data_IF_777658636311
#
_entry.id   IF_777658636311
#
_cell.length_a   1.000
_cell.length_b   1.000
_cell.length_c   1.000
_cell.angle_alpha   90.00
_cell.angle_beta   90.00
_cell.angle_gamma   90.00
#
_symmetry.space_group_name_H-M   'P 1'
#
loop_
_entity.id
_entity.type
_entity.pdbx_description
1 polymer ?
#
# COMPACT_ATOMS: atom_id res chain seq x y z
N UNK A 1 13.20 40.36 26.31
CA UNK A 1 13.94 38.62 26.55
C UNK A 1 13.00 37.92 27.02
N UNK A 2 13.36 36.53 26.06
CA UNK A 2 12.81 35.00 26.15
C UNK A 2 11.58 35.01 27.26
N UNK A 3 10.62 34.48 26.42
CA UNK A 3 9.10 33.98 27.04
C UNK A 3 9.37 32.12 26.77
N UNK A 4 9.89 31.27 27.35
CA UNK A 4 10.13 29.74 27.49
C UNK A 4 8.33 29.38 28.01
N UNK A 5 8.02 28.85 26.87
CA UNK A 5 6.37 28.32 27.44
C UNK A 5 6.43 26.40 27.42
N UNK A 6 5.96 25.96 28.00
CA UNK A 6 5.86 24.77 27.72
C UNK A 6 4.15 24.16 27.19
N UNK A 7 4.19 23.60 25.91
CA UNK A 7 3.04 23.07 25.21
C UNK A 7 1.92 22.36 26.24
N UNK A 8 1.03 23.22 26.12
CA UNK A 8 -0.04 22.50 27.11
C UNK A 8 -0.79 22.35 26.11
N UNK A 9 -1.46 21.45 25.82
CA UNK A 9 -2.65 21.01 25.25
C UNK A 9 -3.55 21.21 26.19
N UNK A 10 -5.01 21.97 25.79
CA UNK A 10 -6.12 22.39 26.54
C UNK A 10 -6.77 20.43 26.45
N UNK A 11 -7.38 20.89 27.89
CA UNK A 11 -7.52 19.39 28.22
C UNK A 11 -8.70 19.32 27.59
N UNK A 12 -9.87 20.21 26.93
CA UNK A 12 -11.17 19.77 25.91
C UNK A 12 -10.33 18.94 25.14
N UNK A 13 -9.20 18.78 24.45
CA UNK A 13 -8.74 17.92 23.51
C UNK A 13 -8.50 16.50 24.61
N UNK A 14 -8.49 15.86 25.48
CA UNK A 14 -8.70 14.90 26.28
C UNK A 14 -10.35 14.24 25.97
N UNK A 15 -11.17 15.11 26.19
CA UNK A 15 -12.74 14.67 26.05
C UNK A 15 -12.80 14.13 24.15
N UNK A 16 -12.24 14.99 23.53
CA UNK A 16 -12.47 14.49 22.31
C UNK A 16 -11.45 12.62 21.64
N UNK A 17 -10.11 12.72 22.69
CA UNK A 17 -9.72 11.20 22.20
C UNK A 17 -10.29 10.34 23.38
N UNK A 18 -11.20 10.26 23.95
CA UNK A 18 -11.85 9.01 24.94
C UNK A 18 -13.47 8.88 24.15
N UNK A 19 -14.06 9.27 23.73
CA UNK A 19 -15.44 9.31 23.44
C UNK A 19 -15.82 8.11 22.23
N UNK A 20 -14.77 7.36 21.52
CA UNK A 20 -14.73 6.89 20.28
C UNK A 20 -14.36 5.15 20.94
N UNK A 21 -14.60 4.46 21.60
CA UNK A 21 -14.76 3.37 22.39
C UNK A 21 -16.22 2.79 22.09
N UNK A 22 -16.53 2.27 20.72
CA UNK A 22 -17.50 1.17 21.34
C UNK A 22 -18.16 0.88 19.73
N UNK A 23 -17.31 0.63 18.64
CA UNK A 23 -18.31 -0.06 17.61
C UNK A 23 -17.08 -1.34 16.58
N UNK A 24 -17.31 -1.96 17.01
CA UNK A 24 -16.93 -3.17 16.06
C UNK A 24 -16.47 -2.78 14.28
N UNK A 25 -15.52 -2.41 13.70
CA UNK A 25 -15.79 -2.13 12.60
C UNK A 25 -16.28 -3.62 11.75
N UNK A 26 -17.33 -3.37 11.66
CA UNK A 26 -17.63 -3.83 10.34
C UNK A 26 -17.24 -3.28 9.00
N UNK A 27 -15.75 -4.16 8.79
CA UNK A 27 -15.20 -3.68 7.11
C UNK A 27 -15.79 -3.53 6.40
N UNK A 28 -16.80 -3.09 5.74
CA UNK A 28 -17.18 -3.59 4.39
C UNK A 28 -16.42 -2.76 3.50
N UNK A 29 -15.44 -3.33 2.93
CA UNK A 29 -14.61 -2.58 2.46
C UNK A 29 -14.74 -1.96 1.10
N UNK A 30 -15.26 -0.74 0.87
CA UNK A 30 -15.78 -0.16 -0.45
C UNK A 30 -14.02 0.85 -0.07
N UNK A 31 -13.14 0.42 -1.34
CA UNK A 31 -12.19 0.87 -1.14
C UNK A 31 -12.48 2.72 -2.11
N UNK A 32 -12.47 3.87 -1.20
CA UNK A 32 -12.99 5.06 -2.07
C UNK A 32 -12.50 5.73 -3.07
N UNK A 33 -13.19 6.31 -4.00
CA UNK A 33 -12.82 6.71 -5.41
C UNK A 33 -12.11 7.95 -5.46
N UNK A 34 -11.67 8.39 -4.52
CA UNK A 34 -10.38 9.95 -4.18
C UNK A 34 -9.33 8.94 -4.14
N UNK A 35 -7.98 9.04 -5.11
CA UNK A 35 -6.85 8.48 -4.77
C UNK A 35 -6.36 8.48 -3.44
N UNK A 36 -6.32 7.67 -2.84
CA UNK A 36 -5.90 7.34 -1.58
C UNK A 36 -4.10 7.58 -2.00
N UNK A 37 -3.86 8.13 -0.71
CA UNK A 37 -2.54 8.37 -0.16
C UNK A 37 -1.62 7.64 -0.83
N UNK A 38 -0.35 7.83 -1.21
CA UNK A 38 0.55 6.80 -2.14
C UNK A 38 1.37 6.20 -0.67
N UNK A 39 1.33 6.87 0.13
CA UNK A 39 2.24 6.31 1.55
C UNK A 39 1.29 5.21 2.65
N UNK A 40 0.05 5.80 2.14
CA UNK A 40 -1.25 4.61 2.52
C UNK A 40 -1.28 3.27 1.96
N UNK A 41 -1.06 3.81 0.60
CA UNK A 41 -0.96 2.32 -0.30
C UNK A 41 -0.49 1.60 -0.36
N UNK A 42 1.19 2.13 0.33
CA UNK A 42 2.40 1.33 0.43
C UNK A 42 2.26 0.17 1.20
N UNK A 43 2.20 1.34 2.56
CA UNK A 43 1.74 0.75 4.20
C UNK A 43 0.63 -0.49 3.96
N UNK A 44 -0.21 -0.18 3.42
CA UNK A 44 -1.51 -1.47 3.14
C UNK A 44 -1.04 -2.52 2.40
N UNK A 45 -0.75 -2.46 1.23
CA UNK A 45 -0.01 -3.35 0.51
C UNK A 45 1.63 -4.18 1.46
N UNK A 46 1.99 -4.07 2.59
CA UNK A 46 3.03 -4.50 3.48
C UNK A 46 4.46 -3.83 2.78
N UNK A 47 4.41 -2.43 1.99
CA UNK A 47 5.46 -2.85 1.16
C UNK A 47 6.66 -1.33 1.96
N UNK A 48 5.99 -0.62 3.13
CA UNK A 48 6.49 0.01 3.85
C UNK A 48 5.86 -0.50 5.54
N UNK A 49 6.65 -0.66 6.40
CA UNK A 49 5.96 -0.52 7.58
C UNK A 49 5.13 0.66 8.34
N UNK A 50 4.48 0.96 9.09
CA UNK A 50 4.14 2.08 9.79
C UNK A 50 4.96 3.35 10.44
N UNK A 51 6.18 2.22 10.65
CA UNK A 51 7.73 3.46 11.34
C UNK A 51 8.24 3.85 10.12
N UNK A 52 8.72 3.28 8.88
CA UNK A 52 8.74 3.58 8.19
C UNK A 52 7.91 4.92 7.03
N UNK A 53 6.43 5.13 7.22
CA UNK A 53 5.82 5.82 7.05
C UNK A 53 5.44 7.11 7.94
N UNK A 54 5.77 6.84 8.96
CA UNK A 54 5.58 8.33 10.32
C UNK A 54 7.26 8.98 9.64
N UNK A 55 8.20 8.21 9.75
CA UNK A 55 9.37 8.88 9.12
C UNK A 55 9.65 9.48 7.59
N UNK A 56 9.15 9.53 6.70
CA UNK A 56 8.72 9.93 5.50
C UNK A 56 7.69 11.32 5.78
N UNK A 57 7.09 10.90 6.34
CA UNK A 57 5.66 12.10 6.77
C UNK A 57 6.81 12.99 7.81
N UNK A 58 7.42 12.81 8.65
CA UNK A 58 8.01 13.82 9.46
C UNK A 58 9.06 14.38 8.32
N UNK A 59 10.15 13.68 7.78
CA UNK A 59 11.06 14.09 6.81
C UNK A 59 10.28 15.49 5.64
N UNK A 60 9.14 15.24 5.45
CA UNK A 60 8.02 15.68 4.27
C UNK A 60 7.76 17.13 5.08
N UNK A 61 7.67 17.24 6.27
CA UNK A 61 6.86 17.99 7.27
C UNK A 61 8.07 18.69 7.24
N UNK A 62 9.16 18.61 7.67
CA UNK A 62 10.61 19.40 7.93
C UNK A 62 11.46 20.05 6.93
N UNK A 63 10.95 19.24 5.83
CA UNK A 63 11.94 19.60 4.78
C UNK A 63 11.21 20.63 3.82
N UNK A 64 12.23 22.17 3.43
CA UNK A 64 11.86 22.82 2.85
C UNK A 64 11.73 23.05 1.39
N UNK A 65 11.97 22.00 0.48
CA UNK A 65 11.51 21.67 -0.55
C UNK A 65 10.71 20.72 -1.09
N UNK A 66 9.66 20.27 -0.54
CA UNK A 66 8.48 19.57 -0.47
C UNK A 66 8.85 18.74 -1.24
N UNK A 67 9.60 17.71 -1.28
CA UNK A 67 9.69 15.93 -1.50
C UNK A 67 8.59 15.74 -1.39
N UNK A 68 8.11 15.00 -2.31
CA UNK A 68 7.09 13.74 -2.48
C UNK A 68 7.84 12.50 -1.94
N UNK A 69 6.42 12.10 -1.18
CA UNK A 69 6.89 10.55 -0.49
C UNK A 69 7.24 9.76 -1.10
N UNK A 70 6.87 9.43 -2.49
CA UNK A 70 7.84 8.49 -2.98
C UNK A 70 8.94 8.61 -3.51
N UNK A 71 9.54 10.08 -3.67
CA UNK A 71 10.86 10.57 -3.44
C UNK A 71 11.85 10.08 -2.59
N UNK A 72 11.03 10.52 -0.96
CA UNK A 72 11.75 10.56 0.01
C UNK A 72 12.06 8.63 0.20
N UNK A 73 10.91 7.88 0.25
CA UNK A 73 11.06 6.40 0.35
C UNK A 73 12.03 6.18 -1.27
N UNK A 74 11.91 6.27 -2.19
CA UNK A 74 13.50 6.02 -3.50
C UNK A 74 14.51 6.12 -2.67
N UNK A 75 14.94 7.66 -2.40
CA UNK A 75 16.16 8.04 -1.95
C UNK A 75 16.87 7.32 -0.31
N UNK A 76 15.76 6.64 0.21
CA UNK A 76 16.22 5.66 1.78
C UNK A 76 16.44 4.66 0.60
N UNK A 77 16.15 4.10 -0.29
CA UNK A 77 16.30 2.57 -1.18
C UNK A 77 15.17 1.72 -0.47
N UNK A 78 14.42 2.14 0.10
CA UNK A 78 12.99 0.88 0.52
C UNK A 78 12.68 0.68 -0.29
N UNK A 79 12.17 0.99 -1.81
CA UNK A 79 11.11 0.32 -3.04
C UNK A 79 12.45 1.05 -3.97
N UNK A 80 11.72 0.32 -5.36
CA UNK A 80 12.44 1.09 -6.52
C UNK A 80 11.10 1.85 -7.10
N UNK A 81 12.27 2.97 -7.74
CA UNK A 81 10.91 3.99 -8.61
C UNK A 81 9.83 3.11 -8.97
N UNK A 82 10.64 1.90 -10.09
CA UNK A 82 9.11 1.56 -11.05
C UNK A 82 8.11 0.75 -9.65
N UNK A 83 8.42 0.33 -8.49
CA UNK A 83 7.47 0.12 -7.92
C UNK A 83 6.71 0.97 -7.46
N UNK A 84 7.58 2.26 -6.78
CA UNK A 84 6.38 3.65 -6.34
C UNK A 84 5.62 3.77 -7.60
N UNK A 85 6.07 4.16 -8.66
CA UNK A 85 5.40 4.33 -10.15
C UNK A 85 4.19 3.92 -10.39
N UNK A 86 4.00 2.22 -10.04
CA UNK A 86 3.29 1.29 -10.05
C UNK A 86 1.74 1.54 -9.15
N UNK A 87 2.43 1.93 -8.16
CA UNK A 87 1.35 1.91 -7.14
C UNK A 87 0.98 3.58 -6.93
N UNK A 88 1.62 4.33 -7.80
CA UNK A 88 0.74 5.88 -7.78
C UNK A 88 0.18 5.97 -8.93
N UNK A 89 0.52 5.41 -10.29
CA UNK A 89 -0.09 5.27 -11.48
C UNK A 89 -0.74 4.31 -11.95
N UNK A 90 -0.46 3.51 -11.72
CA UNK A 90 -0.98 2.24 -12.73
C UNK A 90 -1.55 1.14 -11.67
N UNK A 91 -1.84 1.20 -10.45
CA UNK A 91 -2.71 0.65 -9.57
C UNK A 91 -4.24 0.66 -9.82
N UNK A 92 -4.37 2.41 -10.14
CA UNK A 92 -5.83 2.97 -10.47
C UNK A 92 -6.08 2.09 -11.70
N UNK A 93 -5.69 1.99 -12.44
CA UNK A 93 -6.05 1.36 -14.11
C UNK A 93 -6.51 -0.11 -14.08
N UNK A 94 -5.86 -0.69 -12.83
CA UNK A 94 -5.97 -2.68 -13.18
C UNK A 94 -7.48 -2.27 -11.89
N UNK A 95 -8.14 -1.64 -11.64
CA UNK A 95 -9.38 -1.87 -11.13
C UNK A 95 -9.97 -1.51 -11.86
N UNK A 96 -9.95 -0.61 -12.66
CA UNK A 96 -10.87 -0.18 -14.11
C UNK A 96 -11.27 -1.43 -14.92
N UNK A 97 -9.79 -1.98 -15.28
CA UNK A 97 -9.57 -2.83 -16.84
C UNK A 97 -8.86 -3.99 -16.23
N UNK A 98 -9.14 -4.59 -15.33
CA UNK A 98 -7.99 -5.64 -15.00
C UNK A 98 -7.88 -6.43 -16.61
N UNK A 99 -6.75 -6.31 -17.27
CA UNK A 99 -6.37 -7.22 -18.47
C UNK A 99 -5.72 -8.04 -18.45
N UNK A 100 -4.82 -8.74 -17.31
CA UNK A 100 -3.88 -9.34 -17.37
C UNK A 100 -3.57 -10.23 -16.25
N UNK A 101 -3.01 -11.35 -15.92
CA UNK A 101 -2.91 -12.08 -14.68
C UNK A 101 -2.46 -11.41 -13.49
N UNK A 102 -2.78 -11.85 -12.23
CA UNK A 102 -1.77 -11.27 -11.12
C UNK A 102 0.27 -11.16 -11.21
N UNK A 103 0.41 -11.92 -11.72
CA UNK A 103 1.82 -12.51 -11.91
C UNK A 103 2.51 -11.19 -12.69
N UNK A 104 1.99 -10.66 -14.02
CA UNK A 104 2.50 -9.76 -14.79
C UNK A 104 2.25 -8.26 -14.38
N UNK A 105 1.37 -8.11 -13.42
CA UNK A 105 1.19 -6.62 -12.65
C UNK A 105 2.24 -6.77 -11.00
N UNK A 106 2.57 -7.86 -11.07
CA UNK A 106 3.32 -8.31 -9.65
C UNK A 106 5.00 -8.06 -10.83
N UNK A 107 4.95 -8.45 -11.85
CA UNK A 107 6.45 -7.81 -12.56
C UNK A 107 6.43 -6.43 -12.75
N UNK A 108 5.26 -6.09 -13.32
CA UNK A 108 5.36 -4.66 -13.47
C UNK A 108 6.06 -3.88 -12.49
N UNK A 109 5.29 -3.56 -11.30
CA UNK A 109 5.63 -3.34 -10.05
C UNK A 109 6.85 -3.67 -9.49
N UNK A 110 7.82 -4.64 -10.18
CA UNK A 110 9.42 -4.87 -9.52
C UNK A 110 9.06 -5.87 -8.80
N UNK A 111 8.40 -6.25 -8.35
CA UNK A 111 7.63 -7.14 -7.39
C UNK A 111 8.47 -8.66 -7.73
N UNK A 112 8.30 -9.28 -8.71
CA UNK A 112 8.79 -10.48 -9.49
C UNK A 112 9.61 -10.07 -10.78
N UNK A 113 10.06 -10.97 -10.82
CA UNK A 113 10.61 -10.97 -12.35
C UNK A 113 10.51 -12.38 -13.30
N UNK A 114 10.74 -12.59 -14.44
CA UNK A 114 10.53 -12.89 -15.39
C UNK A 114 10.67 -14.41 -14.93
N UNK A 115 12.22 -15.00 -14.68
CA UNK A 115 12.46 -16.16 -14.29
C UNK A 115 11.94 -16.81 -12.71
N UNK A 116 11.46 -15.78 -11.79
CA UNK A 116 10.64 -15.94 -10.41
C UNK A 116 8.96 -16.59 -11.00
N UNK A 117 8.33 -15.98 -12.35
CA UNK A 117 7.21 -16.19 -12.60
C UNK A 117 7.28 -17.28 -13.37
N UNK A 118 7.77 -17.77 -14.23
CA UNK A 118 8.12 -18.94 -14.75
C UNK A 118 8.41 -20.33 -13.82
N UNK A 119 9.34 -19.82 -12.70
CA UNK A 119 9.26 -20.79 -11.53
C UNK A 119 7.87 -21.35 -10.93
N UNK A 120 7.42 -19.88 -10.67
CA UNK A 120 5.84 -19.91 -10.16
C UNK A 120 4.97 -20.98 -10.62
N UNK A 121 5.05 -20.40 -12.23
CA UNK A 121 3.64 -21.54 -13.02
C UNK A 121 4.60 -22.73 -13.14
N UNK A 122 5.53 -22.55 -13.32
CA UNK A 122 6.04 -24.62 -13.34
C UNK A 122 5.63 -25.23 -11.79
N UNK A 123 5.77 -24.52 -10.73
CA UNK A 123 5.59 -25.10 -9.64
C UNK A 123 3.71 -25.68 -9.75
N UNK A 124 3.28 -24.52 -9.98
CA UNK A 124 2.30 -24.29 -10.25
C UNK A 124 1.22 -25.63 -11.03
N UNK A 125 1.83 -26.56 -12.12
CA UNK A 125 1.08 -27.21 -12.87
C UNK A 125 1.74 -28.52 -11.75
N UNK A 126 2.45 -28.72 -10.40
CA UNK A 126 3.12 -29.52 -10.03
C UNK A 126 2.57 -29.27 -9.22
N UNK A 127 1.23 -28.87 -8.43
CA UNK A 127 1.16 -28.94 -7.08
C UNK A 127 -0.62 -28.06 -7.50
N UNK A 128 -1.35 -28.18 -6.09
CA UNK A 128 -2.66 -27.55 -5.90
C UNK A 128 -2.51 -26.16 -5.51
N UNK A 129 -0.99 -25.33 -5.54
CA UNK A 129 -1.03 -24.19 -5.07
C UNK A 129 -1.17 -23.28 -6.14
N UNK A 130 -1.99 -21.92 -5.58
CA UNK A 130 -2.10 -20.52 -6.54
C UNK A 130 -0.70 -20.01 -6.89
N UNK A 131 -1.14 -19.54 -7.65
CA UNK A 131 0.12 -18.23 -7.82
C UNK A 131 0.49 -17.48 -6.84
N UNK A 132 0.11 -16.90 -6.11
CA UNK A 132 0.55 -15.82 -4.94
C UNK A 132 0.89 -17.17 -4.02
N UNK A 133 0.48 -17.94 -3.38
CA UNK A 133 0.45 -18.97 -2.41
C UNK A 133 2.09 -19.20 -2.72
N UNK A 134 2.68 -19.47 -4.15
CA UNK A 134 3.83 -19.90 -4.22
C UNK A 134 4.74 -19.16 -4.14
N UNK A 135 4.71 -17.96 -4.74
CA UNK A 135 5.17 -16.54 -4.45
C UNK A 135 5.49 -15.91 -2.92
N UNK A 136 4.54 -16.21 -1.77
CA UNK A 136 4.50 -16.11 -0.17
C UNK A 136 5.40 -17.54 0.26
N UNK A 137 5.08 -18.44 0.03
CA UNK A 137 5.91 -19.77 0.30
C UNK A 137 7.69 -19.68 0.10
N UNK A 138 7.66 -19.03 -1.18
CA UNK A 138 9.39 -18.99 -1.57
C UNK A 138 9.72 -17.71 -1.43
N UNK A 139 9.23 -16.47 -0.40
CA UNK A 139 9.46 -15.58 0.53
C UNK A 139 9.48 -13.96 -0.90
N UNK A 140 9.00 -14.67 -1.74
CA UNK A 140 9.39 -13.38 -2.89
C UNK A 140 8.62 -12.27 -2.87
N UNK A 141 7.46 -12.32 -2.20
CA UNK A 141 5.99 -11.12 -2.21
C UNK A 141 5.72 -11.64 -0.47
N UNK A 142 5.11 -10.35 0.08
CA UNK A 142 4.70 -10.43 1.71
C UNK A 142 2.98 -10.91 1.10
N UNK A 143 2.42 -11.83 1.92
CA UNK A 143 1.19 -12.14 2.00
C UNK A 143 0.12 -11.05 1.83
N UNK A 144 0.64 -9.61 2.31
CA UNK A 144 -0.01 -8.35 2.12
C UNK A 144 -0.39 -7.76 1.11
N UNK A 145 0.93 -7.65 -0.14
CA UNK A 145 0.77 -7.58 -1.03
C UNK A 145 0.35 -8.25 -1.85
N UNK A 146 -0.09 -9.30 -1.81
CA UNK A 146 -0.61 -10.45 -2.75
C UNK A 146 -2.14 -9.84 -2.16
N UNK A 147 -2.42 -10.21 -1.47
CA UNK A 147 -4.33 -9.70 -1.02
C UNK A 147 -4.55 -8.15 -1.32
N UNK A 148 -4.15 -7.44 -1.08
CA UNK A 148 -3.35 -6.35 -1.57
C UNK A 148 -3.96 -6.26 -3.55
N UNK A 149 -2.82 -6.29 -4.16
CA UNK A 149 -3.46 -6.43 -5.49
C UNK A 149 -4.72 -7.43 -5.84
N UNK A 150 -4.93 -8.36 -4.56
CA UNK A 150 -6.12 -9.17 -5.30
C UNK A 150 -7.44 -8.13 -5.44
N UNK A 151 -8.02 -7.70 -3.89
CA UNK A 151 -8.45 -6.40 -3.87
C UNK A 151 -9.02 -5.60 -4.67
N UNK A 152 -7.79 -4.94 -5.53
CA UNK A 152 -7.75 -4.27 -6.57
C UNK A 152 -8.29 -4.84 -8.04
N UNK A 153 -7.86 -6.26 -8.18
CA UNK A 153 -8.59 -6.85 -9.40
C UNK A 153 -9.81 -7.16 -8.94
N UNK A 154 -10.53 -7.81 -7.58
CA UNK A 154 -11.82 -8.08 -7.42
C UNK A 154 -12.88 -6.85 -7.57
N UNK A 155 -12.50 -5.85 -7.07
CA UNK A 155 -13.31 -4.60 -7.43
C UNK A 155 -13.88 -4.06 -8.58
N UNK A 156 -14.44 -5.31 -9.60
CA UNK A 156 -15.27 -4.76 -10.18
C UNK A 156 -16.65 -3.37 -9.60
N UNK A 157 -16.50 -2.36 -10.25
CA UNK A 157 -17.29 -1.52 -9.60
C UNK A 157 -19.33 -1.61 -9.92
N UNK A 158 -19.67 -2.12 -8.85
CA UNK A 158 -21.00 -2.35 -8.45
C UNK A 158 -21.58 -0.55 -8.58
N UNK A 159 -20.95 -0.10 -9.14
CA UNK A 159 -21.86 1.76 -9.22
C UNK A 159 -22.24 1.53 -11.10
N UNK A 160 -22.34 0.83 -11.82
CA UNK A 160 -23.37 0.39 -12.84
C UNK A 160 -24.12 -0.73 -12.59
N UNK A 161 -25.46 -0.25 -11.68
CA UNK A 161 -26.49 -0.75 -12.07
C UNK A 161 -27.98 0.02 -10.76
N UNK A 162 -28.37 1.10 -11.09
CA UNK A 162 -29.40 1.80 -10.32
C UNK A 162 -30.00 2.57 -11.31
#
# INVERSE_FOLDING_TARGET
>A
MTILWPIVVPISWIELMFKNKTTKPSLNTSLPLNPLPLGYLLKKAGLISESQLIQVLDVQQTAHNYMRIGEIIASYGWLKQETIDFFADSLIKIRIQPQQPIGQYLKSAKLLNDLQIEMILNEQHQTNLRFGEIAIKKGWVQPQTINFILDYLQHKSSVFLS
#
